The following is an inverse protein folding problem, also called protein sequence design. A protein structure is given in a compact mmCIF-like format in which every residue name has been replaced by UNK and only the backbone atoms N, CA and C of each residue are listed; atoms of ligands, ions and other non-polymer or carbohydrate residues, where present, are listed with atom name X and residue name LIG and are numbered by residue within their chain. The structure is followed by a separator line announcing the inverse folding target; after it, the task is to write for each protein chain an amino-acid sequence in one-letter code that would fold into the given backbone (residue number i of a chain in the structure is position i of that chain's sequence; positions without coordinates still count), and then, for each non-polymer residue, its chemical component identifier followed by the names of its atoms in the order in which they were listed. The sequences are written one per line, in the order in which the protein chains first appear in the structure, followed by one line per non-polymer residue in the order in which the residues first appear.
data_IF_075835015865
#
_entry.id   IF_075835015865
#
_cell.length_a   1.000
_cell.length_b   1.000
_cell.length_c   1.000
_cell.angle_alpha   90.00
_cell.angle_beta   90.00
_cell.angle_gamma   90.00
#
_symmetry.space_group_name_H-M   'P 1'
#
loop_
_entity.id
_entity.type
_entity.pdbx_description
1 polymer ?
#
# COMPACT_ATOMS: atom_id res chain seq x y z
N UNK A 1 7.20 -17.55 -2.41
CA UNK A 1 7.07 -16.38 -3.62
C UNK A 1 5.45 -16.05 -3.16
N UNK A 2 5.45 -14.31 -3.50
CA UNK A 2 3.61 -13.98 -3.35
C UNK A 2 2.75 -14.28 -4.09
N UNK A 3 1.97 -15.03 -4.10
CA UNK A 3 0.54 -15.70 -4.74
C UNK A 3 -0.27 -14.71 -5.06
N UNK A 4 -0.39 -13.80 -3.72
CA UNK A 4 -2.02 -12.90 -3.22
C UNK A 4 -1.92 -11.60 -4.57
N UNK A 5 -3.09 -11.48 -5.01
CA UNK A 5 -3.65 -10.32 -5.59
C UNK A 5 -3.95 -9.03 -5.24
N UNK A 6 -4.43 -8.89 -3.69
CA UNK A 6 -4.42 -8.14 -2.89
C UNK A 6 -4.30 -8.39 -1.45
N UNK A 7 -4.10 -7.29 -0.77
CA UNK A 7 -3.60 -7.16 0.70
C UNK A 7 -4.39 -6.63 1.55
N UNK A 8 -4.66 -7.29 2.89
CA UNK A 8 -5.36 -6.30 3.94
C UNK A 8 -4.72 -5.42 4.28
N UNK A 9 -5.31 -4.06 4.88
CA UNK A 9 -4.83 -3.70 6.00
C UNK A 9 -3.44 -3.47 6.44
N UNK A 10 -3.51 -4.93 6.90
CA UNK A 10 -2.59 -5.03 8.07
C UNK A 10 -1.43 -5.91 7.28
N UNK A 11 -1.81 -6.55 6.23
CA UNK A 11 -0.98 -6.99 5.24
C UNK A 11 -0.06 -6.13 4.17
N UNK A 12 -0.54 -5.67 4.15
CA UNK A 12 -0.01 -4.24 3.10
C UNK A 12 0.95 -3.85 4.12
N UNK A 13 0.67 -3.37 5.61
CA UNK A 13 1.49 -2.71 6.03
C UNK A 13 3.11 -3.65 6.58
N UNK A 14 2.84 -4.73 6.82
CA UNK A 14 3.44 -5.83 6.59
C UNK A 14 4.41 -6.03 5.22
N UNK A 15 3.91 -6.02 4.32
CA UNK A 15 4.55 -6.02 2.88
C UNK A 15 5.46 -4.90 2.61
N UNK A 16 5.07 -3.40 3.65
CA UNK A 16 5.91 -1.98 2.86
C UNK A 16 6.53 -2.14 4.12
N UNK A 17 6.86 -3.12 5.50
CA UNK A 17 7.56 -2.84 6.39
C UNK A 17 7.37 -1.78 7.44
N UNK A 18 6.25 -1.09 7.72
CA UNK A 18 5.69 0.02 8.11
C UNK A 18 4.82 -0.92 9.05
N UNK A 19 4.41 -0.14 10.03
CA UNK A 19 3.53 0.11 11.25
C UNK A 19 2.71 0.09 10.69
N UNK A 20 1.23 -0.46 11.17
CA UNK A 20 0.06 -0.40 10.69
C UNK A 20 -0.80 0.85 10.99
N UNK A 21 -0.14 1.76 12.08
CA UNK A 21 -0.37 3.29 12.06
C UNK A 21 -0.03 3.92 11.24
N UNK A 22 1.21 3.73 11.03
CA UNK A 22 2.05 4.53 9.84
C UNK A 22 1.47 4.20 8.32
N UNK A 23 0.81 3.24 8.02
CA UNK A 23 0.22 2.99 7.00
C UNK A 23 -1.52 3.70 6.70
N UNK A 24 -1.91 3.80 7.93
CA UNK A 24 -3.30 4.48 7.95
C UNK A 24 -3.29 5.55 7.98
N UNK A 25 -2.06 6.63 8.80
CA UNK A 25 -1.83 7.86 8.43
C UNK A 25 -1.13 8.84 7.28
N UNK A 26 0.24 7.70 6.63
CA UNK A 26 0.52 8.33 6.00
C UNK A 26 0.29 7.94 4.07
N UNK A 27 -0.19 7.03 4.19
CA UNK A 27 0.62 5.74 2.92
C UNK A 27 -1.12 5.41 2.26
N UNK A 28 -2.26 5.13 3.48
CA UNK A 28 -3.54 4.46 2.92
C UNK A 28 -4.49 5.82 2.54
N UNK A 29 -4.09 7.13 2.59
CA UNK A 29 -5.08 8.13 2.20
C UNK A 29 -4.87 7.91 0.30
N UNK A 30 -3.28 7.44 0.04
CA UNK A 30 -3.10 7.64 -1.56
C UNK A 30 -3.14 6.55 -2.12
N UNK A 31 -3.77 5.29 -1.53
CA UNK A 31 -4.08 4.49 -1.73
C UNK A 31 -5.40 4.32 -1.93
N UNK A 32 -5.97 3.85 -3.67
CA UNK A 32 -7.12 2.85 -3.82
C UNK A 32 -7.51 1.63 -3.05
N UNK A 33 -8.44 2.32 -2.15
CA UNK A 33 -8.92 0.52 -1.86
C UNK A 33 -10.11 -0.21 -2.36
N UNK A 34 -10.17 -1.38 -2.43
CA UNK A 34 -11.08 -1.92 -2.10
C UNK A 34 -12.28 -2.38 -1.47
N UNK A 35 -13.72 -1.82 -1.27
CA UNK A 35 -14.12 -1.93 -0.24
C UNK A 35 -15.68 -3.07 -0.37
N UNK A 36 -15.56 -4.24 0.31
CA UNK A 36 -16.81 -4.83 0.11
C UNK A 36 -16.94 -5.81 1.44
N UNK A 37 -18.61 -5.19 1.43
CA UNK A 37 -18.62 -5.57 2.81
C UNK A 37 -18.28 -5.14 3.90
N UNK A 38 -17.86 -5.25 4.70
CA UNK A 38 -16.68 -5.48 5.50
C UNK A 38 -15.60 -5.30 5.60
N UNK A 39 -15.17 -6.11 4.40
CA UNK A 39 -13.67 -5.85 4.09
C UNK A 39 -13.14 -4.77 3.35
N UNK A 40 -12.13 -4.89 3.26
CA UNK A 40 -10.79 -3.61 2.63
C UNK A 40 -9.89 -4.26 2.38
N UNK A 41 -9.37 -3.74 1.07
CA UNK A 41 -8.13 -4.48 0.46
C UNK A 41 -7.53 -3.98 -0.33
N UNK A 42 -6.43 -3.47 -0.87
CA UNK A 42 -5.27 -3.05 -1.58
C UNK A 42 -4.85 -3.96 -2.55
N UNK A 43 -4.95 -3.77 -4.43
CA UNK A 43 -4.34 -4.27 -5.22
C UNK A 43 -2.54 -4.52 -4.87
N UNK A 44 -2.04 -5.39 -5.15
CA UNK A 44 -0.45 -5.64 -5.21
C UNK A 44 0.21 -4.92 -5.75
N UNK A 45 -0.59 -4.43 -7.29
CA UNK A 45 -0.02 -3.46 -8.57
C UNK A 45 -0.51 -2.34 -7.64
N UNK A 46 -1.77 -1.85 -7.23
CA UNK A 46 -1.28 -0.50 -6.67
C UNK A 46 -0.17 0.01 -5.88
N UNK A 47 -0.27 -0.98 -4.78
CA UNK A 47 1.13 -0.85 -3.70
C UNK A 47 2.44 -0.79 -4.44
N UNK A 48 2.62 -1.27 -5.60
CA UNK A 48 3.74 -1.23 -6.45
C UNK A 48 3.61 0.05 -7.39
N UNK A 49 2.78 0.15 -7.84
CA UNK A 49 2.16 1.56 -8.35
C UNK A 49 2.61 2.35 -7.61
N UNK A 50 1.99 2.78 -6.60
CA UNK A 50 3.08 3.67 -5.42
C UNK A 50 4.34 3.84 -5.06
N UNK A 51 4.30 2.63 -4.97
CA UNK A 51 6.19 2.99 -4.47
C UNK A 51 7.13 3.39 -5.40
N UNK A 52 6.57 2.69 -6.62
CA UNK A 52 7.27 3.86 -7.58
C UNK A 52 7.32 5.07 -8.09
N UNK A 53 5.97 5.58 -8.18
CA UNK A 53 6.21 6.82 -7.68
C UNK A 53 7.02 7.74 -6.37
N UNK A 54 6.40 6.85 -5.34
CA UNK A 54 7.11 7.55 -4.60
C UNK A 54 8.84 7.73 -4.59
N UNK A 55 9.15 6.72 -5.04
CA UNK A 55 10.75 5.92 -5.12
C UNK A 55 11.27 7.44 -6.25
N UNK A 56 10.41 7.43 -7.15
CA UNK A 56 10.66 8.88 -8.05
C UNK A 56 10.53 9.66 -7.90
N UNK A 57 9.75 9.92 -6.91
CA UNK A 57 9.41 11.69 -5.87
C UNK A 57 11.13 11.79 -5.42
N UNK A 58 11.20 10.87 -4.67
CA UNK A 58 12.33 11.00 -3.81
C UNK A 58 13.90 11.27 -4.01
N UNK A 59 14.07 10.50 -5.77
CA UNK A 59 15.06 10.74 -6.34
C UNK A 59 15.19 12.25 -7.12
N UNK A 60 13.94 12.97 -7.43
CA UNK A 60 13.67 14.29 -7.94
C UNK A 60 13.56 15.00 -6.79
N UNK A 61 13.75 15.38 -5.80
CA UNK A 61 13.77 15.69 -4.86
C UNK A 61 15.26 15.76 -4.02
N UNK A 62 15.99 14.74 -4.07
CA UNK A 62 16.81 14.74 -4.02
C UNK A 62 17.67 14.88 -4.38
#
# INVERSE_FOLDING_TARGET
MQTRLALSPDEAAAALGVSRDYLDEHIAPELRWIRRGRRKFVAVKELERWLDREAARTLEAG
#
